data_IF_918961566169
#
_entry.id   IF_918961566169
#
_cell.length_a   1.000
_cell.length_b   1.000
_cell.length_c   1.000
_cell.angle_alpha   90.00
_cell.angle_beta   90.00
_cell.angle_gamma   90.00
#
_symmetry.space_group_name_H-M   'P 1'
#
loop_
_entity.id
_entity.type
_entity.pdbx_description
1 polymer ?
#
# COMPACT_ATOMS: atom_id res chain seq x y z
N UNK A 1 27.51 10.16 11.34
CA UNK A 1 27.59 11.22 10.31
C UNK A 1 26.34 11.95 10.24
N UNK A 2 26.63 13.22 10.74
CA UNK A 2 25.77 14.07 10.92
C UNK A 2 25.55 14.49 9.23
N UNK A 3 25.63 14.46 8.05
CA UNK A 3 25.27 14.82 6.76
C UNK A 3 24.98 13.87 5.76
N UNK A 4 23.91 14.02 4.91
CA UNK A 4 23.38 13.27 3.99
C UNK A 4 24.56 13.32 2.77
N UNK A 5 24.55 11.78 2.90
CA UNK A 5 25.48 11.26 1.57
C UNK A 5 25.10 10.94 0.42
N UNK A 6 24.74 11.50 -0.79
CA UNK A 6 24.61 10.90 -2.10
C UNK A 6 25.30 9.92 -2.03
N UNK A 7 24.63 8.45 -2.99
CA UNK A 7 25.26 7.79 -3.61
C UNK A 7 25.89 6.75 -2.44
N UNK A 8 25.10 6.94 -1.23
CA UNK A 8 26.22 6.14 -0.48
C UNK A 8 25.31 4.46 -0.12
N UNK A 9 24.32 4.18 -0.35
CA UNK A 9 23.54 3.12 -0.49
C UNK A 9 23.28 2.21 -1.42
N UNK A 10 23.57 0.75 -1.98
CA UNK A 10 23.88 0.36 -2.93
C UNK A 10 22.06 -0.61 -2.42
N UNK A 11 21.19 -0.47 -3.31
CA UNK A 11 20.05 -0.79 -3.84
C UNK A 11 19.95 -1.98 -4.85
N UNK A 12 19.34 -3.76 -4.52
CA UNK A 12 19.45 -4.56 -5.54
C UNK A 12 17.63 -4.80 -5.59
N UNK A 13 17.35 -4.33 -6.49
CA UNK A 13 15.94 -4.99 -7.16
C UNK A 13 16.27 -6.13 -7.62
N UNK A 14 15.28 -6.90 -7.57
CA UNK A 14 14.99 -8.82 -7.84
C UNK A 14 13.36 -8.79 -7.85
N UNK A 15 13.28 -9.58 -9.24
CA UNK A 15 12.01 -10.43 -9.17
C UNK A 15 11.58 -11.56 -7.83
N UNK A 16 10.84 -11.58 -7.09
CA UNK A 16 10.39 -12.36 -6.35
C UNK A 16 9.82 -13.21 -7.18
N UNK A 17 10.42 -14.48 -6.95
CA UNK A 17 9.46 -15.83 -8.08
C UNK A 17 9.17 -16.48 -6.53
N UNK A 18 7.21 -16.21 -6.67
CA UNK A 18 7.23 -17.54 -5.74
C UNK A 18 6.03 -19.14 -6.55
N UNK A 19 6.37 -20.38 -6.15
CA UNK A 19 5.43 -21.45 -6.75
C UNK A 19 4.27 -21.68 -6.15
N UNK A 20 4.17 -21.08 -5.18
CA UNK A 20 2.11 -21.81 -4.77
C UNK A 20 1.26 -20.77 -5.60
N UNK A 21 1.00 -20.90 -6.53
CA UNK A 21 0.09 -20.54 -8.04
C UNK A 21 -1.76 -20.56 -6.65
N UNK A 22 -1.84 -21.46 -6.06
CA UNK A 22 -2.94 -21.04 -5.19
C UNK A 22 -3.02 -20.21 -3.69
N UNK A 23 -2.07 -19.62 -4.21
CA UNK A 23 -1.73 -18.57 -2.45
C UNK A 23 -2.62 -17.47 -2.87
N UNK A 24 -2.74 -17.00 -4.01
CA UNK A 24 -3.95 -15.73 -4.02
C UNK A 24 -5.52 -16.55 -4.07
N UNK A 25 -5.66 -17.76 -4.57
CA UNK A 25 -6.83 -18.44 -4.06
C UNK A 25 -7.61 -18.41 -3.08
N UNK A 26 -6.18 -18.76 -2.30
CA UNK A 26 -6.45 -19.10 -0.87
C UNK A 26 -6.80 -17.55 0.06
N UNK A 27 -6.20 -16.90 -0.17
CA UNK A 27 -6.12 -15.63 0.31
C UNK A 27 -7.66 -14.94 0.15
N UNK A 28 -7.89 -15.05 -1.18
CA UNK A 28 -9.40 -14.60 -1.36
C UNK A 28 -10.35 -15.35 -0.63
N UNK A 29 -10.21 -17.03 -0.29
CA UNK A 29 -11.36 -17.72 0.35
C UNK A 29 -11.36 -17.42 1.41
N UNK A 30 -9.91 -17.17 2.64
CA UNK A 30 -9.89 -16.55 4.18
C UNK A 30 -10.67 -15.46 3.88
N UNK A 31 -10.37 -14.30 3.43
CA UNK A 31 -11.02 -13.19 2.91
C UNK A 31 -12.57 -12.90 2.17
N UNK A 32 -13.46 -13.62 2.14
CA UNK A 32 -14.20 -13.91 1.00
C UNK A 32 -15.36 -12.89 1.18
N UNK A 33 -15.32 -12.62 2.73
CA UNK A 33 -16.26 -11.18 3.03
C UNK A 33 -15.83 -10.20 2.26
N UNK A 34 -14.57 -9.50 2.47
CA UNK A 34 -13.75 -8.51 2.42
C UNK A 34 -14.01 -8.19 1.23
N UNK A 35 -13.15 -9.34 0.43
CA UNK A 35 -12.97 -9.86 -1.41
C UNK A 35 -14.33 -9.11 -2.06
N UNK A 36 -15.69 -9.63 -1.84
CA UNK A 36 -16.61 -9.55 -2.18
C UNK A 36 -17.20 -8.41 -1.42
N UNK A 37 -16.93 -7.50 -0.35
CA UNK A 37 -17.14 -5.74 -0.24
C UNK A 37 -16.80 -4.95 -1.27
N UNK A 38 -15.26 -5.47 -1.13
CA UNK A 38 -14.47 -5.20 -2.05
C UNK A 38 -14.73 -4.31 -4.11
N UNK A 39 -14.84 -6.00 -4.42
CA UNK A 39 -15.99 -5.77 -5.44
C UNK A 39 -17.01 -5.12 -5.92
N UNK A 40 -18.01 -5.62 -4.82
CA UNK A 40 -19.19 -4.79 -4.80
C UNK A 40 -18.90 -2.98 -5.16
N UNK A 41 -18.17 -2.58 -4.13
CA UNK A 41 -18.25 -1.31 -4.07
C UNK A 41 -16.99 -0.34 -5.21
N UNK A 42 -16.04 -1.08 -5.46
CA UNK A 42 -15.06 -0.37 -6.34
C UNK A 42 -14.81 -1.26 -7.78
N UNK A 43 -15.82 -2.26 -8.18
CA UNK A 43 -16.02 -3.22 -9.10
C UNK A 43 -17.18 -1.92 -10.28
N UNK A 44 -17.68 -1.66 -9.55
CA UNK A 44 -18.67 -0.35 -10.29
C UNK A 44 -17.71 1.12 -10.18
N UNK A 45 -18.45 1.31 -11.83
CA UNK A 45 -17.47 2.63 -12.18
C UNK A 45 -18.15 3.51 -11.12
N UNK A 46 -16.69 4.17 -10.58
CA UNK A 46 -17.33 4.83 -8.98
C UNK A 46 -18.33 6.21 -9.74
N UNK A 47 -19.64 6.13 -9.48
CA UNK A 47 -20.37 6.55 -10.26
C UNK A 47 -20.16 8.48 -10.27
N UNK A 48 -18.99 8.80 -10.66
CA UNK A 48 -19.16 9.99 -11.56
C UNK A 48 -19.32 9.06 -12.49
N UNK A 49 -20.42 8.97 -13.32
CA UNK A 49 -20.80 9.16 -15.01
C UNK A 49 -20.32 10.46 -15.68
N UNK A 50 -19.07 10.34 -16.35
CA UNK A 50 -18.54 11.04 -16.45
C UNK A 50 -19.76 12.39 -17.24
N UNK A 51 -19.49 13.43 -16.09
CA UNK A 51 -20.64 14.45 -15.95
C UNK A 51 -19.96 15.56 -17.46
N UNK A 52 -21.20 15.08 -18.56
CA UNK A 52 -20.96 15.59 -19.75
C UNK A 52 -20.54 17.34 -19.50
N UNK A 53 -19.35 17.54 -19.94
CA UNK A 53 -19.33 18.75 -20.03
C UNK A 53 -19.68 19.39 -20.82
N UNK A 54 -20.52 20.50 -20.82
CA UNK A 54 -21.38 21.37 -21.56
C UNK A 54 -21.04 22.63 -21.94
N UNK A 55 -21.21 23.03 -23.29
CA UNK A 55 -20.83 24.24 -23.34
C UNK A 55 -19.71 24.40 -24.04
N UNK A 56 -18.75 23.69 -24.34
CA UNK A 56 -17.53 23.74 -24.78
C UNK A 56 -17.60 23.93 -26.03
N UNK A 57 -16.41 25.29 -26.35
CA UNK A 57 -15.45 25.36 -28.08
C UNK A 57 -15.30 24.24 -29.01
N UNK A 58 -15.56 23.30 -28.36
CA UNK A 58 -14.61 22.27 -29.18
C UNK A 58 -15.27 20.51 -27.66
N UNK A 59 -15.49 19.44 -29.14
CA UNK A 59 -16.12 18.32 -28.02
C UNK A 59 -16.20 17.31 -29.07
N UNK A 60 -16.82 15.94 -27.91
CA UNK A 60 -16.73 15.05 -29.01
C UNK A 60 -18.10 15.23 -29.36
N UNK A 61 -19.13 15.59 -29.13
CA UNK A 61 -20.54 15.97 -29.37
C UNK A 61 -21.09 16.95 -29.70
N UNK A 62 -22.14 17.20 -30.36
CA UNK A 62 -23.15 19.09 -30.56
C UNK A 62 -24.21 18.91 -28.85
N UNK A 63 -23.08 20.07 -28.42
CA UNK A 63 -24.79 20.13 -27.26
C UNK A 63 -26.18 20.88 -27.81
N UNK A 64 -26.97 20.34 -28.21
CA UNK A 64 -28.42 20.24 -28.79
C UNK A 64 -28.80 21.40 -28.06
N UNK A 65 -29.07 21.43 -27.21
CA UNK A 65 -29.65 22.58 -25.99
C UNK A 65 -29.07 24.06 -26.50
N UNK A 66 -27.68 23.46 -25.94
CA UNK A 66 -26.50 25.05 -26.43
C UNK A 66 -26.77 25.05 -28.23
N UNK A 67 -27.18 24.65 -29.07
CA UNK A 67 -27.03 24.37 -30.36
C UNK A 67 -28.13 25.31 -30.42
N UNK A 68 -29.46 24.83 -30.00
CA UNK A 68 -30.91 25.65 -29.90
C UNK A 68 -30.43 27.02 -29.89
N UNK A 69 -30.04 27.12 -28.15
CA UNK A 69 -30.03 28.74 -27.75
C UNK A 69 -29.19 29.20 -28.54
N UNK A 70 -28.22 29.16 -29.48
CA UNK A 70 -27.82 29.75 -30.33
C UNK A 70 -28.33 30.09 -31.83
N UNK A 71 -29.28 29.09 -32.05
CA UNK A 71 -30.19 29.36 -33.06
C UNK A 71 -31.19 30.31 -33.03
N UNK A 72 -31.92 30.23 -31.55
CA UNK A 72 -32.60 31.36 -31.10
C UNK A 72 -31.76 32.86 -31.28
N UNK A 73 -30.95 32.84 -30.35
CA UNK A 73 -30.29 33.98 -30.67
C UNK A 73 -30.16 35.12 -31.61
N UNK A 74 -29.72 34.16 -32.55
CA UNK A 74 -29.27 34.49 -33.97
C UNK A 74 -30.68 34.75 -34.84
N UNK A 75 -31.54 34.15 -34.50
CA UNK A 75 -32.75 34.53 -35.22
C UNK A 75 -33.34 35.81 -34.45
N UNK A 76 -33.48 36.13 -32.92
CA UNK A 76 -33.69 37.02 -32.54
C UNK A 76 -32.79 38.60 -32.55
N UNK A 77 -31.47 37.96 -33.66
CA UNK A 77 -30.65 39.23 -34.32
C UNK A 77 -29.44 39.58 -32.87
N UNK A 78 -29.32 38.76 -32.23
CA UNK A 78 -28.30 39.01 -31.09
C UNK A 78 -26.96 38.54 -31.92
N UNK A 79 -26.12 39.96 -31.81
CA UNK A 79 -24.58 39.04 -32.94
C UNK A 79 -23.53 38.32 -31.99
N UNK A 80 -23.74 38.50 -30.51
CA UNK A 80 -22.92 37.59 -29.87
C UNK A 80 -23.45 35.93 -29.64
N UNK A 81 -23.95 35.31 -30.82
CA UNK A 81 -24.06 33.69 -29.95
C UNK A 81 -23.11 33.09 -29.61
N UNK A 82 -23.03 31.96 -28.48
CA UNK A 82 -22.03 31.86 -27.60
C UNK A 82 -21.81 30.23 -29.09
N UNK A 83 -20.30 30.74 -29.00
CA UNK A 83 -19.95 29.85 -29.93
C UNK A 83 -19.30 28.20 -29.01
N UNK A 84 -19.83 28.18 -27.85
CA UNK A 84 -19.54 27.08 -26.96
C UNK A 84 -21.20 25.78 -27.39
N UNK A 85 -20.86 25.47 -28.01
CA UNK A 85 -21.83 23.99 -28.58
C UNK A 85 -21.60 22.82 -28.64
N UNK A 86 -20.45 22.70 -28.30
CA UNK A 86 -19.76 21.28 -27.95
C UNK A 86 -20.30 20.98 -26.54
N UNK A 87 -20.11 19.32 -26.49
CA UNK A 87 -20.39 18.57 -25.25
C UNK A 87 -19.18 17.70 -25.04
N UNK A 88 -18.20 17.65 -24.26
CA UNK A 88 -17.48 16.44 -24.55
C UNK A 88 -17.93 15.48 -22.66
N UNK A 89 -17.14 14.51 -23.31
CA UNK A 89 -17.16 13.31 -22.16
C UNK A 89 -15.71 13.71 -21.56
N UNK A 90 -15.22 13.98 -20.93
CA UNK A 90 -14.08 13.98 -19.90
C UNK A 90 -13.32 12.82 -19.83
N UNK A 91 -12.27 12.25 -20.32
CA UNK A 91 -12.27 10.94 -20.25
C UNK A 91 -11.49 11.39 -18.71
N UNK A 92 -11.99 11.42 -17.60
CA UNK A 92 -11.37 10.86 -16.16
C UNK A 92 -11.33 9.50 -15.96
N UNK A 93 -10.38 9.42 -17.03
CA UNK A 93 -8.96 8.60 -16.60
C UNK A 93 -8.35 8.70 -15.12
N UNK A 94 -8.97 7.79 -14.17
CA UNK A 94 -8.50 7.88 -12.48
C UNK A 94 -7.19 7.88 -12.85
N UNK A 95 -6.33 8.50 -13.19
CA UNK A 95 -4.60 8.34 -13.41
C UNK A 95 -3.94 8.48 -11.62
N UNK A 96 -4.40 7.13 -11.01
CA UNK A 96 -3.93 7.39 -10.16
C UNK A 96 -2.74 6.02 -10.29
N UNK A 97 -1.52 6.13 -9.68
CA UNK A 97 -0.06 4.76 -9.26
C UNK A 97 0.03 4.81 -8.01
N UNK A 98 0.51 3.41 -7.17
CA UNK A 98 0.31 3.50 -6.12
C UNK A 98 1.43 2.23 -6.49
N UNK A 99 2.50 2.41 -5.03
CA UNK A 99 3.57 1.34 -4.60
C UNK A 99 2.93 1.03 -3.57
N UNK A 100 3.04 -0.27 -3.23
CA UNK A 100 2.95 -0.92 -1.78
C UNK A 100 4.42 -1.33 -1.16
N UNK A 101 5.02 -0.64 -0.48
CA UNK A 101 6.13 -0.86 0.48
C UNK A 101 5.97 -1.87 1.70
N UNK A 102 6.65 -2.88 1.14
CA UNK A 102 6.48 -4.46 2.80
C UNK A 102 7.60 -4.06 3.58
N UNK A 103 7.33 -4.21 4.62
CA UNK A 103 8.96 -4.69 5.21
C UNK A 103 8.54 -6.18 5.40
N UNK A 104 10.04 -6.36 5.11
CA UNK A 104 9.99 -7.86 5.25
C UNK A 104 11.69 -7.36 6.46
N UNK A 105 11.72 -7.16 7.25
CA UNK A 105 12.90 -7.46 8.20
C UNK A 105 12.52 -8.35 9.27
N UNK A 106 13.79 -9.10 9.90
CA UNK A 106 13.47 -10.30 10.52
C UNK A 106 12.65 -9.90 11.74
N UNK A 107 11.64 -8.73 12.33
CA UNK A 107 10.93 -8.81 13.05
C UNK A 107 9.77 -9.31 12.85
N UNK A 108 8.99 -8.72 11.21
CA UNK A 108 7.92 -9.31 10.80
C UNK A 108 7.73 -11.26 10.90
N UNK A 109 8.73 -11.51 11.54
CA UNK A 109 8.89 -13.19 11.85
C UNK A 109 8.38 -13.33 12.59
N UNK A 110 8.10 -12.39 14.10
CA UNK A 110 7.62 -12.51 14.93
C UNK A 110 5.93 -13.18 14.98
N UNK A 111 5.78 -13.87 15.65
CA UNK A 111 4.13 -14.59 16.04
C UNK A 111 3.79 -13.87 16.40
N UNK A 112 2.37 -13.18 16.32
CA UNK A 112 1.33 -12.65 17.00
C UNK A 112 0.09 -12.77 17.92
N UNK A 113 0.51 -12.59 18.80
CA UNK A 113 -0.17 -13.45 20.32
C UNK A 113 -1.90 -13.30 20.04
N UNK A 114 -2.45 -14.88 20.04
CA UNK A 114 -3.33 -15.21 20.34
C UNK A 114 -4.10 -14.26 21.09
N UNK A 115 -5.28 -13.30 20.94
CA UNK A 115 -5.27 -12.34 22.49
C UNK A 115 -6.97 -13.74 22.98
N UNK A 116 -7.39 -14.34 22.03
CA UNK A 116 -8.30 -15.67 22.18
C UNK A 116 -7.66 -16.48 22.94
N UNK A 117 -6.60 -17.06 23.16
CA UNK A 117 -5.59 -18.07 23.24
C UNK A 117 -6.15 -17.64 25.25
N UNK A 118 -6.93 -18.85 25.45
CA UNK A 118 -6.51 -18.79 27.07
C UNK A 118 -5.40 -18.59 27.80
N UNK A 119 -5.18 -18.03 28.62
CA UNK A 119 -4.06 -17.62 29.62
C UNK A 119 -3.55 -19.04 30.03
N UNK A 120 -2.06 -19.35 29.38
CA UNK A 120 -1.89 -20.81 30.04
C UNK A 120 -2.03 -20.98 31.39
N UNK A 121 -2.86 -21.83 32.00
CA UNK A 121 -3.03 -22.32 33.39
C UNK A 121 -2.42 -22.73 33.81
N UNK A 122 -0.71 -22.03 34.01
CA UNK A 122 0.64 -22.55 34.54
C UNK A 122 1.07 -23.69 35.65
N UNK A 123 0.01 -23.71 36.39
CA UNK A 123 -0.15 -24.42 37.41
C UNK A 123 -1.01 -25.65 37.50
N UNK A 124 -1.81 -26.38 36.20
CA UNK A 124 -2.84 -27.20 36.08
C UNK A 124 -1.88 -28.08 34.85
N UNK A 125 -1.31 -27.41 33.90
CA UNK A 125 -0.95 -28.14 32.88
C UNK A 125 0.40 -28.83 33.13
N UNK A 126 1.30 -28.60 33.94
CA UNK A 126 2.21 -29.30 34.51
C UNK A 126 2.35 -30.65 35.25
N UNK A 127 1.24 -30.73 35.85
CA UNK A 127 0.72 -32.04 36.73
C UNK A 127 0.35 -32.81 35.28
N UNK A 128 -0.84 -32.23 34.49
CA UNK A 128 -1.54 -32.93 33.97
C UNK A 128 -0.75 -34.10 32.59
N UNK A 129 0.59 -33.09 32.25
CA UNK A 129 1.29 -33.59 31.02
C UNK A 129 2.59 -34.50 31.24
N UNK A 130 2.57 -34.48 33.00
CA UNK A 130 3.73 -35.80 33.50
C UNK A 130 3.18 -37.03 33.65
N UNK A 131 2.04 -37.14 33.85
CA UNK A 131 1.01 -38.38 34.04
C UNK A 131 0.53 -39.02 32.62
N UNK A 132 0.18 -38.27 31.43
CA UNK A 132 -0.16 -38.50 30.23
C UNK A 132 0.96 -38.87 29.09
N UNK A 133 1.47 -38.80 29.28
CA UNK A 133 3.19 -38.98 28.52
C UNK A 133 3.09 -38.84 27.15
N UNK A 134 2.02 -38.58 26.54
CA UNK A 134 1.98 -37.54 24.98
C UNK A 134 1.03 -36.55 25.18
N UNK A 135 0.75 -35.28 24.78
CA UNK A 135 -0.07 -34.57 24.17
C UNK A 135 -0.62 -34.62 22.91
N UNK A 136 -1.86 -35.32 22.53
CA UNK A 136 -1.60 -35.14 20.64
C UNK A 136 -1.57 -33.85 20.21
N UNK A 137 -0.58 -34.07 19.18
CA UNK A 137 -0.58 -32.87 18.48
C UNK A 137 -2.08 -32.76 17.57
N UNK A 138 -2.82 -31.91 18.33
CA UNK A 138 -3.84 -31.18 17.70
C UNK A 138 -2.56 -30.47 16.44
N UNK A 139 -2.77 -30.64 15.67
CA UNK A 139 -2.01 -29.71 14.21
C UNK A 139 -2.42 -28.44 14.52
N UNK A 140 -2.00 -27.78 15.91
CA UNK A 140 -2.31 -26.18 15.90
C UNK A 140 -1.71 -25.57 14.43
N UNK A 141 -2.53 -24.77 13.73
CA UNK A 141 -1.76 -24.24 12.34
C UNK A 141 -0.30 -23.27 12.83
N UNK A 142 0.68 -23.04 12.44
CA UNK A 142 1.88 -22.44 13.04
C UNK A 142 1.17 -20.87 13.14
N UNK A 143 2.10 -20.53 14.47
CA UNK A 143 1.11 -19.11 14.73
C UNK A 143 1.16 -18.22 13.65
N UNK A 144 0.78 -17.06 13.14
CA UNK A 144 0.28 -16.32 12.23
C UNK A 144 1.48 -15.33 12.02
N UNK A 145 2.57 -15.02 11.33
CA UNK A 145 3.33 -13.70 12.05
C UNK A 145 2.54 -12.14 11.47
N UNK A 146 3.38 -11.33 11.73
CA UNK A 146 3.62 -10.35 11.42
C UNK A 146 2.97 -9.97 9.78
N UNK A 147 4.45 -10.33 9.21
CA UNK A 147 4.18 -10.60 7.66
C UNK A 147 3.36 -11.61 6.88
N UNK A 148 2.85 -12.40 7.64
CA UNK A 148 1.50 -12.89 6.49
C UNK A 148 0.24 -11.80 6.61
N UNK A 149 0.15 -11.07 7.84
CA UNK A 149 -1.10 -10.28 8.19
C UNK A 149 -0.99 -9.24 6.97
N UNK A 150 0.36 -8.53 7.30
CA UNK A 150 0.78 -7.77 6.43
C UNK A 150 0.71 -7.69 4.70
N UNK A 151 1.10 -8.94 4.25
CA UNK A 151 0.69 -9.78 2.89
C UNK A 151 -0.52 -9.71 2.82
N UNK A 152 -1.41 -10.37 3.73
CA UNK A 152 -3.18 -10.66 3.18
C UNK A 152 -3.76 -8.89 3.06
N UNK A 153 -2.89 -7.77 4.01
CA UNK A 153 -3.83 -6.44 4.11
C UNK A 153 -3.01 -5.87 2.91
N UNK A 154 -2.38 -6.43 1.66
CA UNK A 154 -0.89 -5.86 0.98
C UNK A 154 -2.39 -6.43 -0.48
N UNK A 155 -2.46 -7.87 -0.16
CA UNK A 155 -3.44 -8.37 -1.34
C UNK A 155 -4.56 -7.69 -1.30
N UNK A 156 -5.12 -7.79 -0.24
CA UNK A 156 -6.62 -7.45 0.06
C UNK A 156 -6.52 -5.66 -0.62
N UNK A 157 -5.24 -4.72 -0.80
CA UNK A 157 -5.16 -3.56 -1.13
C UNK A 157 -5.07 -3.94 -2.96
N UNK A 158 -4.15 -4.46 -3.05
CA UNK A 158 -4.32 -4.94 -4.58
C UNK A 158 -5.69 -5.47 -5.09
N UNK A 159 -6.27 -6.27 -4.35
CA UNK A 159 -7.79 -6.60 -5.24
C UNK A 159 -8.75 -5.22 -5.44
N UNK A 160 -8.55 -4.54 -4.61
CA UNK A 160 -9.32 -2.88 -4.51
C UNK A 160 -8.82 -1.89 -5.39
N UNK A 161 -7.53 -1.89 -5.79
CA UNK A 161 -7.00 -1.21 -6.75
C UNK A 161 -6.93 -1.89 -8.16
N UNK A 162 -7.13 -3.12 -8.62
CA UNK A 162 -7.11 -3.61 -9.55
C UNK A 162 -8.68 -3.11 -9.91
N UNK A 163 -9.80 -3.70 -8.94
CA UNK A 163 -11.44 -3.32 -8.89
C UNK A 163 -11.54 -2.25 -9.86
N UNK A 164 -10.41 -0.92 -9.38
CA UNK A 164 -10.37 0.35 -9.59
C UNK A 164 -9.79 0.47 -10.80
N UNK A 165 -9.21 -0.29 -11.84
CA UNK A 165 -8.18 -0.15 -12.37
C UNK A 165 -7.12 0.94 -12.51
N UNK A 166 -6.60 0.77 -11.29
CA UNK A 166 -5.79 1.76 -10.85
C UNK A 166 -4.46 1.00 -11.19
N UNK A 167 -3.13 1.63 -11.58
CA UNK A 167 -1.33 1.18 -11.34
C UNK A 167 -0.64 0.66 -10.36
N UNK A 168 -0.54 -0.58 -9.76
CA UNK A 168 -0.73 -0.28 -8.72
C UNK A 168 1.05 -1.84 -8.90
N UNK A 169 2.16 -1.40 -7.63
CA UNK A 169 3.06 -2.77 -8.02
C UNK A 169 3.52 -2.67 -6.31
N UNK A 170 3.75 -3.79 -6.33
CA UNK A 170 4.23 -4.17 -5.14
C UNK A 170 5.75 -4.54 -4.64
N UNK A 171 6.05 -4.06 -3.46
CA UNK A 171 7.87 -4.59 -3.45
C UNK A 171 7.66 -5.13 -1.92
N UNK A 172 8.28 -5.52 -1.85
CA UNK A 172 8.80 -6.25 -0.62
C UNK A 172 10.56 -5.77 -0.20
N UNK A 173 10.94 -5.32 1.07
CA UNK A 173 12.23 -4.75 1.47
C UNK A 173 12.79 -5.03 2.54
N UNK A 174 14.58 -5.46 2.46
CA UNK A 174 15.06 -5.64 3.84
C UNK A 174 16.14 -5.32 3.90
N UNK A 175 17.34 -5.59 4.55
CA UNK A 175 18.53 -4.49 4.64
C UNK A 175 20.00 -5.72 5.49
N UNK A 176 20.96 -5.19 4.91
CA UNK A 176 22.18 -5.86 5.77
C UNK A 176 22.98 -4.81 5.33
N UNK A 177 23.06 -3.39 6.30
CA UNK A 177 24.07 -2.63 6.30
C UNK A 177 23.34 -1.41 4.79
N UNK A 178 24.50 -0.72 4.58
CA UNK A 178 24.50 0.29 3.64
C UNK A 178 24.66 -0.51 2.03
N UNK A 179 25.16 -1.38 2.04
CA UNK A 179 25.75 -2.41 0.37
C UNK A 179 24.81 -3.25 0.39
N UNK A 180 23.76 -3.57 1.10
CA UNK A 180 22.81 -4.56 0.94
C UNK A 180 21.63 -3.90 1.45
N UNK A 181 20.66 -3.42 0.56
CA UNK A 181 19.34 -3.13 0.16
C UNK A 181 18.64 -3.98 -0.49
N UNK A 182 17.78 -4.71 -0.07
CA UNK A 182 17.27 -5.92 -1.39
C UNK A 182 15.83 -5.15 -0.85
N UNK A 183 15.67 -4.81 -2.34
CA UNK A 183 13.88 -4.82 -2.91
C UNK A 183 13.65 -5.63 -3.68
N UNK A 184 12.45 -6.65 -3.08
CA UNK A 184 12.41 -7.54 -3.99
C UNK A 184 10.74 -7.26 -4.88
N UNK A 185 10.66 -6.98 -5.98
CA UNK A 185 9.79 -7.10 -6.72
C UNK A 185 8.79 -7.80 -6.91
N UNK A 186 7.50 -7.82 -6.31
CA UNK A 186 6.61 -9.09 -6.21
C UNK A 186 5.78 -8.49 -7.44
N UNK A 187 5.15 -7.27 -7.74
CA UNK A 187 4.65 -7.11 -9.05
C UNK A 187 4.53 -5.77 -9.40
N UNK A 188 5.18 -5.27 -10.43
CA UNK A 188 5.14 -4.04 -11.47
C UNK A 188 4.03 -3.61 -11.72
N UNK A 189 3.87 -2.19 -12.34
CA UNK A 189 2.73 -1.15 -12.07
C UNK A 189 1.64 -2.06 -13.68
N UNK A 190 2.55 -2.19 -14.65
CA UNK A 190 1.97 -3.00 -15.77
C UNK A 190 1.71 -4.24 -15.52
N UNK A 191 2.00 -5.08 -14.22
CA UNK A 191 1.27 -6.62 -14.60
C UNK A 191 0.11 -6.60 -13.84
N UNK A 192 -0.73 -7.75 -14.34
CA UNK A 192 -1.74 -8.12 -13.63
C UNK A 192 -1.97 -8.43 -12.17
N UNK A 193 -2.69 -8.13 -11.48
CA UNK A 193 -2.85 -8.42 -9.95
C UNK A 193 -3.30 -10.73 -10.13
N UNK A 194 -2.45 -11.18 -10.76
CA UNK A 194 -3.25 -12.77 -10.59
C UNK A 194 -2.16 -13.79 -10.19
N UNK A 195 -2.92 -15.23 -10.24
CA UNK A 195 -1.88 -15.86 -9.31
C UNK A 195 -0.26 -16.27 -9.27
N UNK A 196 0.57 -15.79 -10.61
CA UNK A 196 2.00 -15.30 -10.21
C UNK A 196 2.11 -14.72 -8.87
N UNK A 197 1.39 -12.85 -9.07
CA UNK A 197 1.78 -12.16 -8.09
C UNK A 197 1.58 -12.32 -6.72
N UNK A 198 0.54 -13.15 -6.67
CA UNK A 198 -0.43 -13.64 -5.35
C UNK A 198 1.40 -14.94 -5.17
N UNK A 199 1.66 -15.67 -5.48
CA UNK A 199 2.96 -16.71 -5.11
C UNK A 199 3.99 -15.89 -4.97
N UNK A 200 4.18 -15.09 -6.03
CA UNK A 200 5.23 -14.01 -5.69
C UNK A 200 5.08 -13.07 -3.94
N UNK A 201 4.27 -12.71 -3.80
CA UNK A 201 3.58 -11.98 -2.26
C UNK A 201 3.79 -13.36 -1.34
N UNK A 202 3.15 -14.30 -1.29
CA UNK A 202 3.40 -15.51 -0.66
C UNK A 202 4.66 -15.73 -0.15
N UNK A 203 5.88 -15.95 -0.98
CA UNK A 203 7.12 -16.46 -0.78
C UNK A 203 8.28 -15.34 0.02
N UNK A 204 7.69 -14.35 0.12
CA UNK A 204 8.23 -12.97 1.03
C UNK A 204 8.64 -13.96 2.13
N UNK A 205 9.94 -13.60 2.73
CA UNK A 205 10.48 -14.12 3.79
C UNK A 205 10.58 -12.86 5.17
N UNK A 206 10.38 -12.68 5.92
CA UNK A 206 11.35 -11.89 7.35
C UNK A 206 12.77 -11.90 6.96
N UNK A 207 13.62 -11.26 6.74
CA UNK A 207 14.98 -11.11 6.83
C UNK A 207 15.96 -10.20 6.87
N UNK A 208 16.99 -9.98 7.57
CA UNK A 208 17.41 -9.22 7.72
C UNK A 208 17.13 -7.89 8.53
N UNK A 209 17.56 -6.61 8.17
CA UNK A 209 17.35 -5.14 9.19
C UNK A 209 16.19 -4.37 8.31
N UNK A 210 15.91 -3.59 9.04
CA UNK A 210 15.01 -2.53 8.28
C UNK A 210 15.74 -0.74 7.82
N UNK A 211 15.81 -1.05 6.52
CA UNK A 211 16.44 0.04 5.97
C UNK A 211 15.48 0.92 5.11
N UNK A 212 14.60 1.06 6.09
CA UNK A 212 13.35 2.02 5.17
C UNK A 212 13.58 3.12 4.31
N UNK A 213 14.35 4.17 4.64
CA UNK A 213 14.62 5.30 4.26
C UNK A 213 15.07 5.33 2.60
N UNK A 214 15.98 4.38 2.22
CA UNK A 214 17.14 4.00 0.66
C UNK A 214 15.21 3.26 0.14
N UNK A 215 14.72 1.88 0.84
CA UNK A 215 13.53 1.53 0.31
C UNK A 215 12.32 2.52 -0.07
N UNK A 216 12.46 3.32 0.54
CA UNK A 216 10.81 4.81 0.63
C UNK A 216 11.88 5.44 -1.21
N UNK A 217 12.84 5.75 -1.02
CA UNK A 217 13.65 6.55 -2.08
C UNK A 217 13.47 5.74 -3.41
N UNK A 218 13.99 4.59 -3.37
CA UNK A 218 13.95 3.40 -4.06
C UNK A 218 12.08 3.12 -5.39
N UNK A 219 11.01 3.30 -4.11
CA UNK A 219 9.88 2.91 -4.41
C UNK A 219 9.38 4.40 -5.32
N UNK A 220 9.81 5.44 -4.73
CA UNK A 220 9.09 7.02 -5.12
C UNK A 220 10.38 7.11 -6.42
N UNK A 221 11.46 6.48 -6.20
CA UNK A 221 11.77 6.79 -7.82
C UNK A 221 10.66 5.61 -9.13
N UNK A 222 10.17 4.52 -8.83
CA UNK A 222 9.98 3.97 -9.46
C UNK A 222 8.23 4.59 -9.66
N UNK A 223 7.45 4.96 -8.74
CA UNK A 223 6.41 6.03 -9.10
C UNK A 223 6.31 6.91 -9.84
N UNK A 224 7.38 7.61 -9.85
CA UNK A 224 7.86 9.34 -10.54
C UNK A 224 7.88 8.46 -12.27
N UNK A 225 8.31 7.52 -12.77
CA UNK A 225 8.87 6.76 -13.50
C UNK A 225 7.02 6.48 -14.35
N UNK A 226 6.53 6.49 -13.84
CA UNK A 226 5.12 5.79 -13.91
C UNK A 226 3.95 7.54 -14.56
N UNK A 227 3.60 7.46 -16.03
CA UNK A 227 2.43 8.44 -16.43
C UNK A 227 1.48 8.93 -15.79
N UNK A 228 1.05 8.65 -13.97
CA UNK A 228 -0.21 9.31 -13.77
C UNK A 228 -0.08 10.04 -12.86
N UNK A 229 -1.17 10.46 -12.94
CA UNK A 229 -0.79 12.44 -12.16
C UNK A 229 -1.10 12.47 -11.12
N UNK A 230 -1.89 11.39 -10.57
CA UNK A 230 -1.83 11.09 -8.81
C UNK A 230 -0.60 9.95 -8.73
N UNK A 231 0.42 9.56 -7.75
CA UNK A 231 1.33 8.68 -7.33
C UNK A 231 1.56 8.91 -5.41
N UNK A 232 1.07 7.35 -4.89
CA UNK A 232 0.77 7.42 -4.19
C UNK A 232 1.76 5.83 -3.30
N UNK A 233 2.89 6.35 -2.20
CA UNK A 233 3.45 5.07 -1.79
C UNK A 233 2.79 4.95 -0.39
N UNK A 234 2.15 3.70 -0.31
CA UNK A 234 1.72 3.13 1.26
C UNK A 234 2.99 2.49 1.39
N UNK A 235 3.73 2.91 2.68
CA UNK A 235 4.75 2.18 3.65
C UNK A 235 3.96 1.11 4.70
N UNK A 236 4.27 -0.09 4.72
CA UNK A 236 3.46 -1.20 5.47
C UNK A 236 4.65 -1.81 6.47
N UNK A 237 4.96 -1.15 7.81
CA UNK A 237 6.19 -1.57 8.88
C UNK A 237 5.84 -2.30 10.51
N UNK A 238 6.49 -2.60 10.57
CA UNK A 238 6.25 -3.22 12.02
C UNK A 238 7.13 -2.51 13.02
N UNK A 239 8.16 -2.35 12.81
CA UNK A 239 9.13 -1.42 13.63
C UNK A 239 9.76 0.13 13.44
N UNK A 240 10.98 0.33 14.19
CA UNK A 240 11.90 1.16 14.24
C UNK A 240 12.78 0.71 12.93
N UNK A 241 12.72 1.98 11.78
CA UNK A 241 14.14 1.82 10.67
C UNK A 241 15.65 1.35 11.38
N UNK A 242 15.90 0.40 11.33
CA UNK A 242 17.05 -0.77 11.75
C UNK A 242 17.80 -0.86 10.91
N UNK A 243 19.31 -0.74 11.50
CA UNK A 243 20.23 -1.31 10.88
C UNK A 243 21.45 -1.25 11.42
N UNK A 244 22.09 -1.72 11.23
CA UNK A 244 23.62 -2.43 11.57
C UNK A 244 24.92 -1.08 11.28
N UNK A 245 24.55 -0.47 10.16
CA UNK A 245 25.32 0.67 9.65
C UNK A 245 24.77 2.25 10.21
N UNK A 246 24.22 2.08 10.92
CA UNK A 246 23.47 2.94 11.61
C UNK A 246 23.98 3.96 12.76
N UNK A 247 24.89 3.08 13.12
CA UNK A 247 25.64 3.43 14.33
C UNK A 247 25.28 2.41 15.27
N UNK A 248 25.80 2.94 16.68
CA UNK A 248 25.38 1.81 17.96
C UNK A 248 24.25 2.79 18.89
N UNK A 249 23.40 2.28 19.72
CA UNK A 249 22.26 2.94 20.58
C UNK A 249 21.59 3.95 20.21
N UNK A 250 21.58 4.94 21.25
CA UNK A 250 20.18 6.19 20.86
C UNK A 250 20.76 6.63 19.60
N UNK A 251 22.20 6.89 18.78
CA UNK A 251 22.39 7.63 17.82
C UNK A 251 21.67 6.55 16.46
N UNK A 252 21.74 5.53 16.41
CA UNK A 252 21.15 4.63 15.34
C UNK A 252 19.94 4.76 15.02
N UNK A 253 18.90 4.57 16.10
CA UNK A 253 17.63 5.07 16.19
C UNK A 253 17.41 5.96 15.87
N UNK A 254 18.04 7.41 15.91
CA UNK A 254 17.82 8.72 15.56
C UNK A 254 18.06 8.55 14.18
N UNK A 255 18.77 8.61 13.61
CA UNK A 255 19.45 8.40 12.31
C UNK A 255 18.77 7.68 11.39
N UNK A 256 18.09 6.57 11.97
CA UNK A 256 16.86 5.91 11.02
C UNK A 256 15.80 6.50 11.30
N UNK A 257 15.16 7.17 11.51
CA UNK A 257 13.69 8.07 12.12
C UNK A 257 14.39 9.40 11.30
N UNK A 258 15.00 9.82 11.31
CA UNK A 258 15.50 10.66 10.44
C UNK A 258 15.83 10.62 8.62
N UNK A 259 16.93 9.89 8.49
CA UNK A 259 16.75 9.24 7.15
C UNK A 259 15.14 9.16 6.32
N UNK A 260 14.31 8.30 7.02
CA UNK A 260 12.95 8.27 6.82
C UNK A 260 12.28 9.14 6.63
N UNK A 261 12.05 10.21 7.69
CA UNK A 261 11.59 11.52 7.13
C UNK A 261 11.95 12.41 6.19
N UNK A 262 12.94 12.15 6.10
CA UNK A 262 13.99 12.87 5.22
C UNK A 262 13.58 12.29 3.91
N UNK A 263 13.72 11.07 3.18
CA UNK A 263 13.22 10.15 2.60
C UNK A 263 11.62 10.43 1.74
N UNK A 264 11.05 10.85 3.07
CA UNK A 264 9.30 10.78 3.13
C UNK A 264 9.23 12.30 2.56
N UNK A 265 9.85 12.99 2.71
CA UNK A 265 10.15 14.68 2.56
C UNK A 265 10.10 14.78 0.77
N UNK A 266 11.22 14.20 0.53
CA UNK A 266 12.27 14.31 -0.67
C UNK A 266 10.99 13.49 -1.71
N UNK A 267 10.33 12.26 -1.28
CA UNK A 267 9.02 11.63 -2.11
C UNK A 267 7.76 12.80 -2.11
N UNK A 268 7.68 13.47 -1.29
CA UNK A 268 6.44 14.64 -1.48
C UNK A 268 6.93 15.79 -2.21
N UNK A 269 8.20 15.78 -2.02
CA UNK A 269 8.66 17.62 -3.07
C UNK A 269 8.31 17.12 -4.13
N UNK A 270 8.58 15.83 -4.91
CA UNK A 270 8.95 15.18 -6.09
C UNK A 270 7.37 14.59 -6.59
N UNK A 271 6.12 15.02 -5.27
CA UNK A 271 5.23 14.95 -6.23
C UNK A 271 4.12 13.05 -5.41
N UNK A 272 5.19 12.87 -4.86
CA UNK A 272 4.73 11.22 -4.52
C UNK A 272 4.02 11.72 -2.84
N UNK A 273 2.81 11.29 -2.75
CA UNK A 273 2.26 11.17 -1.65
C UNK A 273 2.21 9.97 -0.60
N UNK A 274 2.87 10.00 0.53
CA UNK A 274 3.17 9.09 1.16
C UNK A 274 1.93 8.78 2.38
N UNK A 275 2.03 7.49 2.72
CA UNK A 275 1.44 7.23 3.54
C UNK A 275 1.64 5.84 4.47
N UNK A 276 2.08 5.87 5.83
CA UNK A 276 2.49 4.59 6.85
C UNK A 276 1.65 4.03 7.44
N UNK A 277 1.39 2.98 6.99
CA UNK A 277 1.30 2.02 8.32
C UNK A 277 1.91 0.92 9.16
N UNK A 278 2.05 1.36 10.48
CA UNK A 278 2.15 0.22 11.23
C UNK A 278 1.77 -0.56 11.93
N UNK A 279 2.43 -1.91 12.42
CA UNK A 279 1.30 -2.80 13.09
C UNK A 279 2.22 -2.28 14.82
N UNK A 280 2.93 -2.01 15.04
CA UNK A 280 3.70 -1.71 16.30
C UNK A 280 2.96 -0.66 17.02
N UNK A 281 2.02 -0.79 18.08
CA UNK A 281 1.43 -0.40 19.01
C UNK A 281 2.36 1.03 19.88
N UNK A 282 3.77 0.39 19.87
CA UNK A 282 4.82 1.78 20.50
C UNK A 282 4.77 2.37 19.05
N UNK A 283 4.48 2.59 17.92
CA UNK A 283 4.56 3.68 16.90
C UNK A 283 4.58 4.91 17.13
N UNK A 284 3.44 5.48 17.87
CA UNK A 284 2.50 6.51 17.98
C UNK A 284 4.14 7.34 18.48
N UNK A 285 5.00 7.08 19.13
CA UNK A 285 6.24 7.64 19.78
C UNK A 285 7.13 8.03 18.64
N UNK A 286 7.17 7.57 17.48
CA UNK A 286 8.30 7.50 16.74
C UNK A 286 7.82 8.25 15.33
N UNK A 287 6.49 7.47 15.02
CA UNK A 287 5.69 8.16 13.94
C UNK A 287 5.88 9.78 13.62
N UNK A 288 5.60 10.40 14.68
CA UNK A 288 5.47 11.74 15.04
C UNK A 288 6.76 12.26 14.58
N UNK A 289 7.65 11.43 14.31
CA UNK A 289 9.36 12.22 14.02
C UNK A 289 9.36 11.98 12.73
N UNK A 290 8.50 11.04 11.92
CA UNK A 290 8.84 10.37 10.56
C UNK A 290 7.78 11.18 9.44
N UNK A 291 6.62 11.29 9.89
CA UNK A 291 5.78 12.02 9.58
C UNK A 291 4.44 12.62 10.13
N UNK A 292 3.94 13.09 9.25
CA UNK A 292 2.46 14.16 10.08
C UNK A 292 1.47 13.28 10.36
N UNK A 293 0.80 13.88 11.69
CA UNK A 293 -0.14 12.62 12.26
C UNK A 293 -1.32 11.89 11.08
N UNK A 294 -1.72 13.02 10.17
CA UNK A 294 -2.92 12.49 9.01
C UNK A 294 -2.40 11.80 8.00
N UNK A 295 -0.79 11.00 8.07
CA UNK A 295 -0.34 10.78 6.95
C UNK A 295 0.33 8.60 7.87
N UNK A 296 -0.36 8.83 8.64
CA UNK A 296 0.59 7.38 9.42
C UNK A 296 -0.83 6.79 9.90
N UNK A 297 -0.89 5.99 10.05
CA UNK A 297 -2.32 5.17 11.41
C UNK A 297 -1.39 4.16 12.04
N UNK A 298 -1.58 4.03 13.01
CA UNK A 298 -1.21 2.80 14.04
C UNK A 298 -1.81 1.93 14.25
N UNK A 299 -2.12 0.75 13.63
CA UNK A 299 -3.18 -0.62 13.75
C UNK A 299 -2.64 -1.61 15.39
N UNK A 300 -2.89 -1.32 16.08
CA UNK A 300 -2.86 -1.72 17.69
C UNK A 300 -3.45 -3.21 17.12
N UNK A 301 -3.70 -3.75 16.85
CA UNK A 301 -4.27 -5.08 16.14
C UNK A 301 -4.37 -5.24 14.61
N UNK A 302 -2.94 -5.99 14.82
CA UNK A 302 -2.46 -6.59 13.56
C UNK A 302 -3.88 -7.63 12.27
N UNK A 303 -5.12 -7.93 13.01
CA UNK A 303 -6.49 -8.34 12.81
C UNK A 303 -6.85 -7.34 11.97
N UNK A 304 -6.68 -6.15 12.79
CA UNK A 304 -7.57 -5.03 12.18
C UNK A 304 -7.38 -4.61 10.58
N UNK A 305 -5.25 -4.74 10.46
CA UNK A 305 -5.36 -4.03 9.09
C UNK A 305 -6.04 -4.54 8.27
N UNK A 306 -6.14 -5.57 7.52
CA UNK A 306 -7.39 -5.98 6.01
C UNK A 306 -8.59 -4.85 6.40
N UNK A 307 -9.30 -4.38 7.36
CA UNK A 307 -10.61 -3.45 8.21
C UNK A 307 -9.95 -2.28 7.50
N UNK A 308 -8.64 -2.09 7.84
CA UNK A 308 -8.49 -0.53 7.92
C UNK A 308 -7.90 -0.25 6.50
N UNK A 309 -7.46 -1.06 5.55
CA UNK A 309 -6.95 -1.03 4.58
C UNK A 309 -7.99 -0.91 3.45
N UNK A 310 -9.55 -1.05 3.69
CA UNK A 310 -10.33 -0.90 3.06
C UNK A 310 -11.13 0.49 3.37
N UNK A 311 -10.59 1.13 4.27
CA UNK A 311 -10.94 2.85 4.63
C UNK A 311 -9.65 3.64 3.73
N UNK A 312 -8.46 2.93 3.84
CA UNK A 312 -7.19 3.93 3.36
C UNK A 312 -7.67 4.09 1.34
N UNK A 313 -8.62 2.57 0.75
CA UNK A 313 -8.59 2.32 -0.18
C UNK A 313 -10.00 3.80 -0.83
N UNK A 314 -10.89 3.83 0.46
CA UNK A 314 -11.59 4.89 0.24
C UNK A 314 -11.17 6.47 0.06
N UNK A 315 -10.06 6.52 1.02
CA UNK A 315 -9.26 7.67 0.64
C UNK A 315 -9.22 8.00 -0.43
N UNK A 316 -8.40 7.06 -0.73
CA UNK A 316 -7.55 7.11 -2.29
C UNK A 316 -8.64 7.32 -3.61
N UNK A 317 -9.62 6.29 -3.36
CA UNK A 317 -10.99 6.90 -4.39
C UNK A 317 -11.12 7.94 -4.57
N UNK A 318 -11.47 8.91 -2.96
CA UNK A 318 -12.20 10.30 -3.51
C UNK A 318 -11.39 11.28 -4.96
N UNK A 319 -11.66 11.80 -5.47
CA UNK A 319 -11.14 12.94 -6.66
C UNK A 319 -10.69 14.03 -5.61
N UNK A 320 -9.68 14.32 -5.87
CA UNK A 320 -8.90 15.29 -5.80
C UNK A 320 -9.59 16.80 -6.01
#
# INVERSE_FOLDING_TARGET
LQAYRRHWVAVHERPVVGHDLQALADLRRRHAPLVRQIRRRFASPLAGAPRRERRLPDGDAVDLDAALDAQVARRAGHSAADDRLYQARPLHQRSLSVALLLDCSSSTGFAIPDRHAPAPDTAADDVLWMAAGSRPSLALQPPRRVLDVTKDAAALLCEALQAMDDRHAVFGFSGAGRLQVDIGLVKDFGAPWAAPAGAALAALKPQGATRTGAAVRHAAQRLLAEPSRRRVLIVLSDGYPQDSDYGSGAQALTYGLQDTAQALREARRAGVASFHLSVDAAAHDYMRHICPPHRYWVVEAVDALPARMLALVRLLARPA
#
